data_IF_348988620815
#
_entry.id   IF_348988620815
#
_cell.length_a   1.000
_cell.length_b   1.000
_cell.length_c   1.000
_cell.angle_alpha   90.00
_cell.angle_beta   90.00
_cell.angle_gamma   90.00
#
_symmetry.space_group_name_H-M   'P 1'
#
loop_
_entity.id
_entity.type
_entity.pdbx_description
1 polymer ?
#
# COMPACT_ATOMS: atom_id res chain seq x y z
N UNK A 1 -12.91 -3.16 -7.24
CA UNK A 1 -14.02 -1.48 -7.61
C UNK A 1 -12.96 -0.87 -7.74
N UNK A 2 -12.85 0.35 -8.64
CA UNK A 2 -12.39 1.67 -8.55
C UNK A 2 -13.25 2.69 -7.94
N UNK A 3 -12.27 3.22 -6.80
CA UNK A 3 -12.68 3.95 -6.02
C UNK A 3 -12.62 5.21 -6.35
N UNK A 4 -13.45 6.30 -7.23
CA UNK A 4 -13.21 7.33 -7.37
C UNK A 4 -12.73 8.38 -6.18
N UNK A 5 -11.79 8.93 -5.81
CA UNK A 5 -11.11 10.56 -4.51
C UNK A 5 -11.21 11.65 -5.36
N UNK A 6 -11.31 12.64 -4.61
CA UNK A 6 -11.11 13.63 -4.98
C UNK A 6 -9.82 14.38 -3.96
N UNK A 7 -8.89 15.17 -4.70
CA UNK A 7 -7.70 15.43 -3.35
C UNK A 7 -7.54 17.06 -4.05
N UNK A 8 -7.19 17.68 -3.13
CA UNK A 8 -7.04 19.12 -3.32
C UNK A 8 -5.37 19.31 -3.14
N UNK A 9 -5.22 19.76 -4.33
CA UNK A 9 -3.58 19.29 -4.82
C UNK A 9 -2.85 21.19 -4.43
N UNK A 10 -2.17 20.82 -3.42
CA UNK A 10 -1.26 22.04 -3.09
C UNK A 10 -0.69 22.84 -4.16
N UNK A 11 -0.30 24.00 -4.28
CA UNK A 11 -0.06 24.61 -5.62
C UNK A 11 1.26 24.43 -5.40
N UNK A 12 2.05 24.12 -4.44
CA UNK A 12 3.65 23.78 -4.60
C UNK A 12 3.79 22.30 -5.39
N UNK A 13 3.01 21.46 -5.03
CA UNK A 13 3.19 20.15 -5.69
C UNK A 13 2.90 20.06 -7.23
N UNK A 14 1.63 20.98 -7.22
CA UNK A 14 1.61 21.84 -8.78
C UNK A 14 2.72 21.98 -9.58
N UNK A 15 3.16 23.36 -9.23
CA UNK A 15 4.47 23.59 -9.53
C UNK A 15 5.47 22.80 -9.93
N UNK A 16 5.97 22.04 -9.06
CA UNK A 16 6.56 21.23 -9.01
C UNK A 16 6.46 19.59 -10.38
N UNK A 17 5.53 19.30 -10.35
CA UNK A 17 4.66 18.16 -11.34
C UNK A 17 5.00 19.08 -12.78
N UNK A 18 4.68 20.39 -12.67
CA UNK A 18 4.59 20.94 -14.10
C UNK A 18 6.47 21.32 -14.49
N UNK A 19 6.89 21.37 -13.59
CA UNK A 19 8.42 22.05 -13.67
C UNK A 19 9.49 20.05 -13.84
N UNK A 20 8.52 19.05 -13.95
CA UNK A 20 9.25 17.84 -13.87
C UNK A 20 8.70 16.99 -14.92
N UNK A 21 7.53 17.70 -15.33
CA UNK A 21 7.22 16.74 -16.52
C UNK A 21 6.13 15.79 -16.04
N UNK A 22 5.64 15.64 -14.87
CA UNK A 22 4.90 15.05 -14.14
C UNK A 22 3.55 15.55 -14.01
N UNK A 23 2.60 14.38 -13.23
CA UNK A 23 1.28 14.73 -12.65
C UNK A 23 1.19 14.23 -11.24
N UNK A 24 0.42 15.12 -10.71
CA UNK A 24 -0.11 14.64 -8.89
C UNK A 24 -0.26 13.04 -9.14
N UNK A 25 -1.33 12.86 -10.07
CA UNK A 25 -1.57 11.86 -9.97
C UNK A 25 -0.90 10.39 -10.26
N UNK A 26 0.60 10.61 -11.25
CA UNK A 26 1.40 9.80 -11.39
C UNK A 26 2.13 9.43 -10.01
N UNK A 27 2.48 10.57 -9.19
CA UNK A 27 3.41 10.76 -8.21
C UNK A 27 2.58 9.77 -7.12
N UNK A 28 1.32 10.21 -6.70
CA UNK A 28 0.65 9.84 -6.00
C UNK A 28 0.27 8.00 -6.24
N UNK A 29 0.09 7.76 -7.71
CA UNK A 29 0.19 6.49 -8.15
C UNK A 29 0.89 5.62 -7.60
N UNK A 30 2.12 5.90 -7.86
CA UNK A 30 3.64 5.66 -7.60
C UNK A 30 3.75 5.45 -6.55
N UNK A 31 3.28 6.27 -5.34
CA UNK A 31 2.97 6.35 -3.88
C UNK A 31 2.26 5.52 -3.59
N UNK A 32 0.75 5.63 -3.77
CA UNK A 32 0.35 4.04 -3.83
C UNK A 32 0.99 2.58 -4.02
N UNK A 33 1.12 2.24 -5.06
CA UNK A 33 1.99 1.22 -5.55
C UNK A 33 2.48 0.71 -4.37
N UNK A 34 3.30 1.57 -3.89
CA UNK A 34 5.07 1.48 -3.28
C UNK A 34 4.24 0.99 -2.14
N UNK A 35 3.33 1.31 -1.42
CA UNK A 35 3.30 1.59 0.18
C UNK A 35 1.74 0.40 0.03
N UNK A 36 1.49 -0.25 -0.87
CA UNK A 36 0.26 -1.23 -1.37
C UNK A 36 1.39 -2.85 -1.71
N UNK A 37 2.70 -2.07 -1.61
CA UNK A 37 3.95 -3.36 -2.09
C UNK A 37 2.87 -3.99 -3.25
N UNK A 38 2.44 -3.68 -4.14
CA UNK A 38 2.08 -4.20 -5.17
C UNK A 38 2.84 -4.62 -6.41
N UNK A 39 2.77 -5.95 -7.23
CA UNK A 39 3.79 -6.20 -7.97
C UNK A 39 4.15 -5.17 -8.72
N UNK A 40 3.99 -4.02 -9.18
CA UNK A 40 4.04 -3.29 -10.44
C UNK A 40 4.87 -1.70 -9.27
N UNK A 41 4.90 -1.50 -8.29
CA UNK A 41 5.56 -0.97 -7.37
C UNK A 41 6.95 -0.43 -8.09
N UNK A 42 7.56 0.55 -7.46
CA UNK A 42 8.95 0.88 -7.59
C UNK A 42 10.03 -0.18 -6.70
N UNK A 43 11.70 0.55 -7.06
CA UNK A 43 12.22 -0.61 -6.30
C UNK A 43 12.35 -1.13 -5.01
N UNK A 44 13.17 -1.48 -4.28
CA UNK A 44 13.09 -1.92 -2.76
C UNK A 44 13.11 -0.70 -1.61
N UNK A 45 13.93 0.37 -2.09
CA UNK A 45 14.62 1.57 -1.05
C UNK A 45 12.80 2.55 -0.84
N UNK A 46 12.30 2.57 -2.27
CA UNK A 46 11.07 3.31 -2.58
C UNK A 46 10.40 2.60 -1.64
N UNK A 47 9.79 1.49 -1.56
CA UNK A 47 8.71 0.35 -0.95
C UNK A 47 9.22 0.92 0.22
N UNK A 48 10.38 0.37 0.84
CA UNK A 48 10.77 0.86 1.87
C UNK A 48 10.44 2.41 2.67
N UNK A 49 11.02 3.35 2.18
CA UNK A 49 10.42 4.78 2.85
C UNK A 49 9.16 5.17 2.47
N UNK A 50 8.64 4.28 1.53
CA UNK A 50 6.89 4.77 1.37
C UNK A 50 5.82 4.08 2.66
N UNK A 51 6.55 2.83 3.50
CA UNK A 51 6.06 1.83 4.06
C UNK A 51 6.21 2.68 5.45
N UNK A 52 7.69 2.96 5.58
CA UNK A 52 8.19 3.83 6.53
C UNK A 52 7.62 5.00 7.18
N UNK A 53 7.18 5.63 5.86
CA UNK A 53 6.73 7.42 6.19
C UNK A 53 4.89 6.97 6.70
N UNK A 54 4.21 5.88 6.12
CA UNK A 54 2.69 5.36 6.72
C UNK A 54 2.53 4.91 8.06
N UNK A 55 3.80 4.14 8.28
CA UNK A 55 4.11 3.89 9.78
C UNK A 55 4.31 4.90 10.97
N UNK A 56 5.41 5.99 10.13
CA UNK A 56 5.46 7.09 11.12
C UNK A 56 4.55 8.05 11.20
N UNK A 57 3.66 8.04 10.22
CA UNK A 57 2.59 9.31 10.48
C UNK A 57 1.45 8.62 11.27
N UNK A 58 1.28 7.26 12.10
CA UNK A 58 0.76 6.77 12.86
C UNK A 58 -0.69 5.73 12.38
N UNK A 59 -0.71 5.97 10.72
CA UNK A 59 -2.20 5.26 10.09
C UNK A 59 -2.40 4.19 10.77
N UNK A 60 -3.89 3.97 11.01
CA UNK A 60 -4.03 2.44 11.36
C UNK A 60 -3.77 2.74 13.00
N UNK A 61 -2.97 3.35 13.64
CA UNK A 61 -2.59 3.18 15.29
C UNK A 61 -3.91 3.15 16.18
N UNK A 62 -4.46 3.67 16.22
CA UNK A 62 -5.93 3.88 16.27
C UNK A 62 -6.90 2.68 16.48
N UNK A 63 -6.57 1.54 15.90
CA UNK A 63 -6.95 0.17 15.44
C UNK A 63 -6.16 -1.15 16.17
N UNK A 64 -4.90 -0.75 15.90
CA UNK A 64 -4.28 -1.64 15.89
C UNK A 64 -2.49 -1.39 17.04
N UNK A 65 -1.95 -1.99 17.16
CA UNK A 65 -0.20 -1.86 17.70
C UNK A 65 0.31 -1.06 16.42
N UNK A 66 1.61 -0.80 16.76
CA UNK A 66 2.41 -0.59 15.67
C UNK A 66 2.94 -2.03 15.08
N UNK A 67 3.72 -2.93 16.01
CA UNK A 67 3.81 -4.09 15.38
C UNK A 67 3.15 -5.22 15.01
N UNK A 68 1.52 -4.98 14.93
CA UNK A 68 0.65 -5.76 14.12
C UNK A 68 0.48 -4.78 12.81
N UNK A 69 0.80 -3.65 12.64
CA UNK A 69 0.77 -3.03 11.07
C UNK A 69 1.74 -3.10 10.79
N UNK A 70 2.98 -3.41 11.40
CA UNK A 70 4.35 -3.70 10.75
C UNK A 70 4.03 -5.05 9.94
N UNK A 71 3.37 -6.32 10.91
CA UNK A 71 3.29 -7.30 10.31
C UNK A 71 2.33 -7.51 9.13
N UNK A 72 1.17 -6.35 9.25
CA UNK A 72 0.13 -6.59 7.88
C UNK A 72 1.06 -6.11 6.66
N UNK A 73 1.83 -5.17 6.84
CA UNK A 73 3.29 -4.95 5.42
C UNK A 73 3.78 -6.41 5.08
N UNK A 74 4.60 -6.71 6.21
CA UNK A 74 4.83 -8.40 6.20
C UNK A 74 4.16 -9.50 5.05
N UNK A 75 3.04 -9.10 5.46
CA UNK A 75 1.94 -10.24 4.88
C UNK A 75 1.95 -9.66 3.00
N UNK A 76 2.05 -8.21 2.90
CA UNK A 76 1.79 -7.93 1.65
C UNK A 76 2.94 -7.97 0.59
N UNK A 77 4.70 -8.22 1.70
CA UNK A 77 5.28 -8.09 0.70
C UNK A 77 5.75 -9.39 0.55
N UNK A 78 5.11 -10.48 1.83
CA UNK A 78 5.30 -11.67 1.55
C UNK A 78 4.78 -11.91 0.30
N UNK A 79 3.32 -11.89 -0.05
CA UNK A 79 2.33 -11.92 -0.99
C UNK A 79 2.96 -11.52 -2.60
N UNK A 80 3.58 -10.33 -2.49
CA UNK A 80 4.01 -9.65 -3.72
C UNK A 80 5.85 -10.35 -4.25
N UNK A 81 6.39 -11.14 -3.39
CA UNK A 81 7.00 -12.47 -3.31
C UNK A 81 6.70 -13.72 -4.18
N UNK A 82 5.55 -14.18 -4.16
CA UNK A 82 4.79 -15.09 -4.62
C UNK A 82 4.94 -15.07 -6.04
N UNK A 83 4.75 -13.39 -6.44
CA UNK A 83 4.83 -13.71 -8.09
C UNK A 83 5.94 -14.64 -8.94
N UNK A 84 6.91 -14.74 -7.83
CA UNK A 84 8.29 -15.08 -8.55
C UNK A 84 8.02 -16.95 -9.18
N UNK A 85 7.42 -17.15 -7.86
CA UNK A 85 7.32 -18.59 -7.85
C UNK A 85 5.92 -18.92 -8.88
N UNK A 86 4.85 -18.36 -8.55
CA UNK A 86 3.68 -18.47 -9.41
C UNK A 86 3.53 -17.38 -10.32
N UNK A 87 3.04 -17.38 -11.50
CA UNK A 87 2.96 -16.49 -12.24
C UNK A 87 1.24 -16.30 -13.30
N UNK A 88 1.00 -15.05 -13.54
CA UNK A 88 0.15 -15.70 -14.42
C UNK A 88 -1.25 -15.56 -13.83
N UNK A 89 -2.33 -16.37 -13.96
CA UNK A 89 -3.73 -17.11 -13.23
C UNK A 89 -2.88 -17.25 -12.01
N UNK A 90 -2.33 -18.03 -11.97
CA UNK A 90 -1.91 -19.03 -10.87
C UNK A 90 -1.63 -17.80 -9.46
N UNK A 91 -0.96 -16.66 -9.95
CA UNK A 91 -0.68 -15.92 -9.10
C UNK A 91 -1.71 -14.64 -8.35
N UNK A 92 -2.62 -14.69 -9.57
CA UNK A 92 -4.10 -13.82 -9.66
C UNK A 92 -4.94 -14.55 -8.50
N UNK A 93 -5.11 -15.72 -8.87
CA UNK A 93 -5.63 -16.84 -7.65
C UNK A 93 -4.93 -16.94 -6.71
N UNK A 94 -4.18 -16.96 -6.50
CA UNK A 94 -3.63 -16.76 -4.95
C UNK A 94 -3.78 -15.54 -4.34
N UNK A 95 -3.61 -14.34 -5.08
CA UNK A 95 -3.65 -13.06 -4.49
C UNK A 95 -4.88 -12.53 -3.94
N UNK A 96 -6.23 -13.05 -4.56
CA UNK A 96 -7.44 -12.99 -4.48
C UNK A 96 -7.74 -13.99 -2.84
N UNK A 97 -7.29 -14.75 -2.88
CA UNK A 97 -7.77 -15.78 -2.02
C UNK A 97 -6.78 -15.38 -0.43
N UNK A 98 -5.74 -15.47 -0.46
CA UNK A 98 -4.70 -14.63 0.58
C UNK A 98 -4.84 -13.01 0.68
N UNK A 99 -5.74 -12.30 -0.12
CA UNK A 99 -6.64 -10.81 0.06
C UNK A 99 -7.24 -11.05 0.96
N UNK A 100 -8.12 -12.17 0.81
CA UNK A 100 -9.71 -12.41 1.81
C UNK A 100 -9.12 -13.06 2.68
N UNK A 101 -8.51 -13.70 3.26
CA UNK A 101 -8.40 -14.50 4.17
C UNK A 101 -7.45 -13.58 5.27
N UNK A 102 -6.36 -13.30 4.85
CA UNK A 102 -5.90 -11.36 5.32
C UNK A 102 -6.51 -10.57 5.64
N UNK A 103 -7.34 -9.86 5.24
CA UNK A 103 -8.27 -8.77 5.62
C UNK A 103 -9.60 -9.45 6.50
N UNK A 104 -9.76 -10.36 6.60
CA UNK A 104 -10.65 -11.25 7.63
C UNK A 104 -9.75 -11.44 8.95
N UNK A 105 -8.66 -12.08 8.82
CA UNK A 105 -7.99 -11.95 10.10
C UNK A 105 -7.52 -11.04 10.52
N UNK A 106 -7.21 -9.76 10.17
CA UNK A 106 -7.18 -8.72 10.58
C UNK A 106 -8.22 -7.41 11.18
N UNK A 107 -9.22 -7.99 10.22
CA UNK A 107 -10.89 -7.55 10.66
C UNK A 107 -10.95 -7.95 12.23
N UNK A 108 -10.52 -9.18 12.15
CA UNK A 108 -11.15 -9.91 13.51
C UNK A 108 -9.98 -9.82 14.67
N UNK A 109 -9.37 -9.09 14.26
CA UNK A 109 -7.89 -8.51 15.49
C UNK A 109 -8.32 -7.03 15.80
N UNK A 110 -9.12 -6.33 15.14
CA UNK A 110 -9.15 -4.90 15.10
C UNK A 110 -9.28 -4.59 16.77
N UNK A 111 -9.34 -3.78 17.66
CA UNK A 111 -9.24 -3.37 18.59
C UNK A 111 -10.90 -2.31 18.74
N UNK A 112 -11.74 -3.12 19.60
CA UNK A 112 -13.15 -2.46 19.52
C UNK A 112 -12.92 -1.38 20.11
N UNK A 113 -13.39 -0.26 19.66
CA UNK A 113 -13.55 1.32 20.06
C UNK A 113 -13.49 1.36 21.19
N UNK A 114 -13.54 1.76 22.03
CA UNK A 114 -13.66 1.92 23.56
C UNK A 114 -15.15 3.10 23.16
#
# INVERSE_FOLDING_TARGET
MKQTIELQIPQQLQMLCELLETTPQQVLQTFINDVSLEVNSSGSDEREQAVSYFMRCGHGMHRYEFDQVETMFDGLNWLRWQQYEKKGTAFKALQKQFLKEWFNEWKGKMKSGQ
#
